data_IF_795240569045
#
_entry.id   IF_795240569045
#
_cell.length_a   1.000
_cell.length_b   1.000
_cell.length_c   1.000
_cell.angle_alpha   90.00
_cell.angle_beta   90.00
_cell.angle_gamma   90.00
#
_symmetry.space_group_name_H-M   'P 1'
#
loop_
_entity.id
_entity.type
_entity.pdbx_description
1 polymer ?
#
# COMPACT_ATOMS: atom_id res chain seq x y z
N UNK A 1 -3.51 -20.79 -34.37
CA UNK A 1 -3.35 -21.14 -32.51
C UNK A 1 -2.19 -20.25 -32.74
N UNK A 2 -1.93 -19.64 -31.46
CA UNK A 2 -0.37 -18.83 -30.99
C UNK A 2 -0.06 -19.73 -31.04
N UNK A 3 1.58 -19.28 -31.27
CA UNK A 3 2.92 -20.26 -31.18
C UNK A 3 3.03 -20.12 -29.37
N UNK A 4 3.33 -21.58 -29.50
CA UNK A 4 3.63 -22.07 -27.84
C UNK A 4 4.35 -21.60 -27.16
N UNK A 5 5.67 -21.03 -27.74
CA UNK A 5 6.72 -20.70 -26.97
C UNK A 5 5.97 -18.93 -26.82
N UNK A 6 5.01 -18.50 -27.47
CA UNK A 6 4.49 -17.39 -26.71
C UNK A 6 3.98 -17.17 -25.95
N UNK A 7 2.86 -18.19 -26.14
CA UNK A 7 2.02 -18.34 -24.25
C UNK A 7 2.85 -18.91 -23.50
N UNK A 8 3.56 -19.55 -23.49
CA UNK A 8 4.98 -19.55 -22.41
C UNK A 8 5.02 -18.78 -21.61
N UNK A 9 5.56 -17.40 -22.45
CA UNK A 9 6.11 -16.19 -21.89
C UNK A 9 5.32 -15.25 -21.39
N UNK A 10 4.30 -15.20 -22.34
CA UNK A 10 3.09 -14.33 -21.03
C UNK A 10 2.61 -15.16 -19.60
N UNK A 11 2.68 -16.69 -19.79
CA UNK A 11 1.82 -17.42 -18.56
C UNK A 11 3.18 -17.17 -17.56
N UNK A 12 4.18 -17.20 -18.45
CA UNK A 12 5.68 -16.77 -17.28
C UNK A 12 5.91 -15.52 -16.47
N UNK A 13 5.15 -14.80 -17.68
CA UNK A 13 5.25 -12.86 -17.12
C UNK A 13 4.10 -12.83 -16.20
N UNK A 14 2.94 -13.37 -16.31
CA UNK A 14 1.90 -13.51 -15.52
C UNK A 14 2.24 -13.95 -14.11
N UNK A 15 3.11 -15.44 -13.88
CA UNK A 15 3.35 -15.98 -12.98
C UNK A 15 4.37 -15.29 -11.66
N UNK A 16 5.57 -14.49 -12.48
CA UNK A 16 5.81 -13.82 -12.58
C UNK A 16 5.62 -12.00 -11.39
N UNK A 17 4.12 -11.96 -11.72
CA UNK A 17 3.78 -10.82 -11.27
C UNK A 17 3.29 -11.23 -9.69
N UNK A 18 3.06 -12.33 -9.14
CA UNK A 18 3.51 -12.32 -7.65
C UNK A 18 1.72 -12.15 -7.49
N UNK A 19 1.01 -11.64 -8.05
CA UNK A 19 -0.41 -11.58 -7.68
C UNK A 19 -1.68 -12.63 -7.75
N UNK A 20 -2.09 -12.54 -6.44
CA UNK A 20 -3.27 -13.31 -6.00
C UNK A 20 -4.54 -13.26 -6.69
N UNK A 21 -4.15 -12.09 -7.56
CA UNK A 21 -5.60 -11.31 -8.55
C UNK A 21 -6.06 -12.63 -9.21
N UNK A 22 -7.45 -12.92 -9.34
CA UNK A 22 -8.33 -13.91 -10.01
C UNK A 22 -7.83 -13.65 -11.47
N UNK A 23 -7.70 -12.37 -11.52
CA UNK A 23 -7.74 -12.01 -13.37
C UNK A 23 -6.66 -13.07 -14.01
N UNK A 24 -5.62 -12.79 -13.35
CA UNK A 24 -4.45 -13.83 -13.34
C UNK A 24 -4.74 -14.52 -14.34
N UNK A 25 -5.63 -15.65 -13.40
CA UNK A 25 -6.28 -16.76 -13.67
C UNK A 25 -6.65 -17.09 -15.32
N UNK A 26 -7.51 -16.18 -15.10
CA UNK A 26 -8.45 -15.63 -16.25
C UNK A 26 -7.76 -15.71 -17.51
N UNK A 27 -6.42 -14.63 -17.52
CA UNK A 27 -5.61 -14.52 -18.40
C UNK A 27 -4.97 -15.58 -18.80
N UNK A 28 -4.77 -16.13 -18.14
CA UNK A 28 -3.66 -17.36 -18.49
C UNK A 28 -4.98 -18.51 -19.31
N UNK A 29 -6.30 -18.83 -18.59
CA UNK A 29 -6.85 -19.56 -19.51
C UNK A 29 -7.48 -19.08 -20.96
N UNK A 30 -7.35 -17.48 -20.64
CA UNK A 30 -7.91 -17.20 -22.12
C UNK A 30 -6.73 -17.24 -23.28
N UNK A 31 -5.06 -17.40 -22.97
CA UNK A 31 -4.32 -17.43 -23.89
C UNK A 31 -4.29 -18.59 -24.13
N UNK A 32 -4.52 -19.81 -23.13
CA UNK A 32 -4.04 -21.39 -23.54
C UNK A 32 -5.72 -21.33 -24.70
N UNK A 33 -6.70 -21.07 -24.26
CA UNK A 33 -7.96 -20.76 -25.23
C UNK A 33 -7.78 -20.08 -26.79
N UNK A 34 -7.10 -19.27 -26.69
CA UNK A 34 -6.70 -18.67 -27.60
C UNK A 34 -6.73 -18.97 -29.15
N UNK A 35 -7.45 -18.91 -30.06
CA UNK A 35 -7.41 -19.41 -31.62
C UNK A 35 -6.64 -18.85 -32.49
N UNK A 36 -6.09 -18.15 -32.36
CA UNK A 36 -5.12 -17.25 -32.96
C UNK A 36 -5.71 -16.33 -34.12
N UNK A 37 -6.59 -16.04 -33.94
CA UNK A 37 -7.40 -14.94 -35.21
C UNK A 37 -6.87 -13.75 -35.39
N UNK A 38 -6.29 -13.38 -34.26
CA UNK A 38 -5.61 -11.75 -34.18
C UNK A 38 -4.57 -11.59 -33.43
N UNK A 39 -3.56 -12.35 -33.46
CA UNK A 39 -2.29 -12.31 -32.99
C UNK A 39 -1.64 -10.77 -32.61
N UNK A 40 -2.06 -9.83 -33.54
CA UNK A 40 -1.01 -8.63 -33.50
C UNK A 40 -1.91 -7.70 -32.41
N UNK A 41 -3.29 -7.53 -32.28
CA UNK A 41 -4.35 -7.39 -30.99
C UNK A 41 -4.28 -7.90 -29.69
N UNK A 42 -4.28 -9.01 -29.99
CA UNK A 42 -3.65 -10.35 -28.46
C UNK A 42 -3.03 -9.42 -28.17
N UNK A 43 -1.40 -9.44 -28.71
CA UNK A 43 -0.16 -9.05 -28.12
C UNK A 43 -0.32 -7.28 -27.30
N UNK A 44 -0.95 -6.44 -27.92
CA UNK A 44 -1.21 -5.05 -27.51
C UNK A 44 -1.98 -5.35 -26.14
N UNK A 45 -2.92 -6.10 -25.92
CA UNK A 45 -4.18 -6.85 -24.92
C UNK A 45 -3.40 -7.04 -24.28
N UNK A 46 -2.61 -8.39 -24.00
CA UNK A 46 -2.02 -9.07 -23.25
C UNK A 46 -1.04 -7.51 -22.27
N UNK A 47 -0.13 -6.97 -23.28
CA UNK A 47 1.06 -6.30 -22.30
C UNK A 47 -0.36 -4.87 -21.96
N UNK A 48 -1.30 -4.30 -22.34
CA UNK A 48 -1.63 -3.68 -21.70
C UNK A 48 -2.32 -4.21 -20.21
N UNK A 49 -2.87 -5.05 -20.13
CA UNK A 49 -3.62 -5.81 -19.51
C UNK A 49 -2.75 -5.71 -17.64
N UNK A 50 -1.30 -6.91 -18.53
CA UNK A 50 -0.47 -6.38 -17.25
C UNK A 50 0.39 -5.80 -16.64
N UNK A 51 0.47 -4.69 -17.96
CA UNK A 51 0.97 -3.24 -17.35
C UNK A 51 -0.62 -2.73 -16.11
N UNK A 52 -1.54 -2.89 -16.64
CA UNK A 52 -2.37 -2.23 -15.33
C UNK A 52 -2.66 -3.33 -14.24
N UNK A 53 -2.24 -4.74 -14.46
CA UNK A 53 -1.99 -5.30 -13.25
C UNK A 53 -0.63 -5.00 -12.05
N UNK A 54 0.84 -4.23 -12.91
CA UNK A 54 1.45 -3.93 -12.21
C UNK A 54 1.57 -2.45 -11.45
N UNK A 55 0.50 -1.73 -12.42
CA UNK A 55 0.10 -0.14 -12.01
C UNK A 55 -0.50 -0.72 -10.71
N UNK A 56 -1.36 -0.95 -10.51
CA UNK A 56 -2.99 -1.55 -9.70
C UNK A 56 -2.21 -2.70 -8.48
N UNK A 57 -0.51 -3.04 -8.56
CA UNK A 57 0.24 -3.76 -7.24
C UNK A 57 1.21 -2.63 -7.13
N UNK A 58 1.37 -1.71 -7.20
CA UNK A 58 2.03 -0.74 -7.18
C UNK A 58 1.34 0.14 -6.09
N UNK A 59 -0.65 0.60 -6.74
CA UNK A 59 -1.10 1.49 -5.65
C UNK A 59 -1.54 0.82 -4.53
N UNK A 60 -2.22 -0.50 -4.79
CA UNK A 60 -2.26 -1.03 -3.75
C UNK A 60 -0.70 -1.18 -2.30
N UNK A 61 -0.21 -1.47 -2.92
CA UNK A 61 1.16 -1.35 -2.11
C UNK A 61 2.19 0.14 -1.45
N UNK A 62 1.59 1.40 -2.24
CA UNK A 62 1.64 2.75 -1.93
C UNK A 62 0.19 3.10 -0.76
N UNK A 63 -1.12 2.46 -0.93
CA UNK A 63 -2.18 3.02 -0.47
C UNK A 63 -1.78 1.70 1.31
N UNK A 64 -1.00 0.79 1.30
CA UNK A 64 -0.96 -0.26 2.74
C UNK A 64 0.63 0.60 3.23
N UNK A 65 1.07 1.37 2.57
CA UNK A 65 1.86 2.10 3.33
C UNK A 65 1.86 3.44 3.65
N UNK A 66 0.73 4.24 3.46
CA UNK A 66 0.24 5.52 3.72
C UNK A 66 -0.75 5.13 4.95
N UNK A 67 -1.33 4.26 5.05
CA UNK A 67 -2.21 3.54 5.96
C UNK A 67 -1.39 3.31 7.64
N UNK A 68 -0.72 2.34 6.64
CA UNK A 68 0.73 2.37 8.11
C UNK A 68 1.24 3.88 8.40
N UNK A 69 1.82 4.01 7.83
CA UNK A 69 2.11 6.09 8.11
C UNK A 69 1.11 6.62 8.91
N UNK A 70 0.01 6.53 8.48
CA UNK A 70 -1.32 7.43 9.42
C UNK A 70 -1.57 6.98 10.49
N UNK A 71 -1.39 5.41 10.73
CA UNK A 71 -1.79 4.87 11.57
C UNK A 71 -0.53 5.34 12.90
N UNK A 72 0.52 5.53 12.44
CA UNK A 72 1.93 5.94 12.65
C UNK A 72 2.36 7.24 13.49
N UNK A 73 1.34 8.13 12.50
CA UNK A 73 0.96 9.60 13.15
C UNK A 73 0.28 9.63 14.01
N UNK A 74 -0.83 9.21 14.09
CA UNK A 74 -1.81 9.07 15.00
C UNK A 74 -1.24 8.72 16.32
N UNK A 75 -0.25 7.86 16.39
CA UNK A 75 -0.19 6.88 17.23
C UNK A 75 1.15 7.74 18.20
N UNK A 76 1.91 9.03 17.28
CA UNK A 76 2.60 9.63 17.37
C UNK A 76 2.31 10.77 18.21
N UNK A 77 1.13 11.39 17.55
CA UNK A 77 0.15 12.44 18.01
C UNK A 77 -0.07 12.29 19.53
N UNK A 78 -0.71 10.85 20.09
CA UNK A 78 -1.61 10.77 20.97
C UNK A 78 -0.28 10.41 21.99
N UNK A 79 1.27 10.36 21.29
CA UNK A 79 2.15 9.97 22.86
C UNK A 79 2.86 11.50 23.02
N UNK A 80 3.06 12.32 22.09
CA UNK A 80 3.17 13.60 22.13
C UNK A 80 2.47 14.55 22.93
N UNK A 81 0.98 14.10 22.97
CA UNK A 81 -0.39 14.92 23.64
C UNK A 81 0.15 14.53 24.84
N UNK A 82 0.58 12.97 25.36
CA UNK A 82 0.10 12.65 26.69
C UNK A 82 1.22 13.35 27.07
N UNK A 83 2.85 13.19 26.54
CA UNK A 83 3.91 13.99 27.17
C UNK A 83 3.86 15.68 27.69
N UNK A 84 3.30 16.35 26.94
CA UNK A 84 2.69 17.64 26.55
C UNK A 84 1.94 17.85 27.76
N UNK A 85 0.75 17.20 27.96
CA UNK A 85 -0.02 17.18 28.93
C UNK A 85 0.96 17.27 30.32
N UNK A 86 1.39 15.98 30.87
CA UNK A 86 2.23 15.49 31.88
C UNK A 86 3.29 16.90 32.03
N UNK A 87 3.89 17.51 31.04
CA UNK A 87 4.42 18.98 31.42
C UNK A 87 3.90 19.52 31.86
N UNK A 88 2.78 20.02 31.40
CA UNK A 88 1.28 20.92 31.82
C UNK A 88 1.29 20.80 33.15
N UNK A 89 1.27 19.38 33.46
CA UNK A 89 0.81 19.31 34.95
C UNK A 89 2.13 19.39 36.03
N UNK A 90 3.14 19.26 35.47
CA UNK A 90 3.90 19.82 36.21
C UNK A 90 4.61 21.11 36.24
N UNK A 91 4.42 21.89 35.20
CA UNK A 91 4.34 23.34 35.37
C UNK A 91 3.34 24.29 36.50
N UNK A 92 1.85 23.87 36.26
CA UNK A 92 0.68 23.93 36.98
C UNK A 92 1.16 23.49 38.60
N UNK A 93 1.24 22.49 38.90
CA UNK A 93 1.86 21.57 40.50
C UNK A 93 3.30 22.73 41.02
N UNK A 94 3.69 24.06 40.38
CA UNK A 94 4.94 24.35 41.05
C UNK A 94 4.59 25.71 41.25
N UNK A 95 3.22 26.48 42.13
CA UNK A 95 3.55 27.74 42.74
C UNK A 95 3.43 26.98 44.29
N UNK A 96 4.43 26.87 44.64
CA UNK A 96 4.66 26.83 46.34
C UNK A 96 4.08 28.52 47.03
N UNK A 97 3.48 28.11 47.88
CA UNK A 97 2.66 28.93 48.73
C UNK A 97 3.56 29.66 49.04
N UNK A 98 3.42 31.52 48.42
CA UNK A 98 4.22 32.09 49.20
C UNK A 98 4.76 32.31 50.44
N UNK A 99 5.70 32.28 51.48
CA UNK A 99 5.17 32.38 53.06
C UNK A 99 5.29 33.71 53.38
N UNK A 100 4.23 34.21 54.01
CA UNK A 100 3.28 35.18 54.61
C UNK A 100 4.79 35.52 55.95
N UNK A 101 5.23 36.41 55.30
CA UNK A 101 5.90 36.63 56.88
C UNK A 101 5.34 37.72 57.67
N UNK A 102 5.34 37.32 58.77
CA UNK A 102 4.09 38.22 59.75
C UNK A 102 4.83 39.62 59.92
N UNK A 103 3.86 40.41 60.17
CA UNK A 103 4.01 42.13 60.23
C UNK A 103 4.98 41.96 61.50
N UNK A 104 5.98 43.07 61.42
CA UNK A 104 6.71 44.09 62.25
C UNK A 104 5.68 44.49 63.28
#
# INVERSE_FOLDING_TARGET
MINKEIKEKYINLLDNLKSEDPVVAHLKEFIETYDGSDEKNLHKLLLSVIRLLIVNGEALVKAKYYDKLSKSKEGFDQEFNKIAGQFDEIVNDTEPPVPVLPPQ
#
